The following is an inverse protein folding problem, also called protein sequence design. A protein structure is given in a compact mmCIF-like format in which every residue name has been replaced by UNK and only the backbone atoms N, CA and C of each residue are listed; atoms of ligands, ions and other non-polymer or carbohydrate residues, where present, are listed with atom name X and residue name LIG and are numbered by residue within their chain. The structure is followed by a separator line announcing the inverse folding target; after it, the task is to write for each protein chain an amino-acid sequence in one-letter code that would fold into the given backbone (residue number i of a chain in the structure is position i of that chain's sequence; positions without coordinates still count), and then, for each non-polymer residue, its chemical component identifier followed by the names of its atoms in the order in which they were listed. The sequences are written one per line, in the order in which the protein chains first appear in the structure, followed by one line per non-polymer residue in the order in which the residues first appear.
data_IF_123542440241
#
_entry.id   IF_123542440241
#
_cell.length_a   1.000
_cell.length_b   1.000
_cell.length_c   1.000
_cell.angle_alpha   90.00
_cell.angle_beta   90.00
_cell.angle_gamma   90.00
#
_symmetry.space_group_name_H-M   'P 1'
#
loop_
_entity.id
_entity.type
_entity.pdbx_description
1 polymer ?
#
# COMPACT_ATOMS: atom_id res chain seq x y z
N UNK A 1 -12.60 -7.46 -3.96
CA UNK A 1 -13.23 -7.21 -2.82
C UNK A 1 -11.98 -6.32 -1.70
N UNK A 2 -11.80 -5.13 -1.56
CA UNK A 2 -10.73 -4.39 -1.18
C UNK A 2 -11.18 -4.25 0.40
N UNK A 3 -10.26 -5.10 1.71
CA UNK A 3 -10.59 -5.06 3.19
C UNK A 3 -9.39 -4.22 3.58
N UNK A 4 -9.85 -3.15 4.55
CA UNK A 4 -9.13 -2.07 5.21
C UNK A 4 -9.64 -1.91 6.42
N UNK A 5 -8.65 -1.40 7.66
CA UNK A 5 -8.98 -1.11 8.97
C UNK A 5 -8.02 0.42 9.62
N UNK A 6 -8.58 0.86 10.65
CA UNK A 6 -7.87 1.16 11.35
C UNK A 6 -6.77 0.82 12.15
N UNK A 7 -5.66 1.03 12.99
CA UNK A 7 -4.81 0.43 13.58
C UNK A 7 -5.04 0.46 14.89
N UNK A 8 -5.29 -1.09 15.35
CA UNK A 8 -5.06 -1.07 16.43
C UNK A 8 -4.46 -1.71 17.69
N UNK A 9 -3.78 -0.76 17.60
CA UNK A 9 -2.22 -1.18 19.08
C UNK A 9 -2.96 -1.41 20.70
N UNK A 10 -4.41 -1.15 20.60
CA UNK A 10 -5.15 -1.81 21.54
C UNK A 10 -5.18 -3.35 22.06
N UNK A 11 -5.08 -4.38 20.69
CA UNK A 11 -5.23 -5.23 20.69
C UNK A 11 -3.79 -6.09 20.41
N UNK A 12 -3.62 -7.36 21.04
CA UNK A 12 -2.38 -7.73 21.10
C UNK A 12 -2.08 -8.32 19.65
N UNK A 13 -2.41 -8.72 19.00
CA UNK A 13 -1.97 -9.00 17.42
C UNK A 13 -2.08 -7.98 16.47
N UNK A 14 -2.63 -6.76 16.95
CA UNK A 14 -2.37 -5.30 15.88
C UNK A 14 -3.71 -5.47 15.26
N UNK A 15 -4.91 -6.24 15.30
CA UNK A 15 -5.78 -6.59 14.22
C UNK A 15 -5.93 -7.16 13.31
N UNK A 16 -4.86 -8.30 13.20
CA UNK A 16 -4.58 -9.01 12.68
C UNK A 16 -5.35 -10.21 12.20
N UNK A 17 -6.42 -10.73 13.18
CA UNK A 17 -7.04 -11.85 13.56
C UNK A 17 -8.49 -11.43 12.78
N UNK A 18 -9.02 -10.48 13.05
CA UNK A 18 -10.12 -9.80 12.42
C UNK A 18 -9.98 -9.43 10.59
N UNK A 19 -8.94 -9.92 10.45
CA UNK A 19 -8.37 -9.54 8.43
C UNK A 19 -8.44 -11.26 8.35
N UNK A 20 -7.97 -11.82 9.08
CA UNK A 20 -8.43 -13.38 9.58
C UNK A 20 -9.97 -14.26 8.88
N UNK A 21 -10.28 -13.60 9.88
CA UNK A 21 -11.71 -13.72 10.15
C UNK A 21 -12.76 -13.15 9.05
N UNK A 22 -12.58 -12.04 8.50
CA UNK A 22 -13.21 -11.48 7.05
C UNK A 22 -12.52 -12.05 5.76
N UNK A 23 -11.17 -12.66 5.55
CA UNK A 23 -11.13 -13.47 4.62
C UNK A 23 -11.80 -14.92 4.64
N UNK A 24 -11.71 -15.48 5.68
CA UNK A 24 -12.13 -16.92 5.60
C UNK A 24 -13.21 -16.80 5.36
N UNK A 25 -14.44 -15.90 6.11
CA UNK A 25 -16.03 -15.42 5.85
C UNK A 25 -16.14 -15.21 4.78
N UNK A 26 -15.41 -14.70 3.64
CA UNK A 26 -15.77 -14.10 2.64
C UNK A 26 -15.45 -15.78 1.58
N UNK A 27 -14.32 -16.22 1.76
CA UNK A 27 -13.80 -17.72 1.26
C UNK A 27 -15.13 -18.63 1.63
N UNK A 28 -15.54 -18.61 2.51
CA UNK A 28 -16.77 -19.42 2.86
C UNK A 28 -18.43 -19.23 1.93
N UNK A 29 -18.46 -17.67 1.65
CA UNK A 29 -19.44 -16.82 1.53
C UNK A 29 -19.51 -16.88 -0.55
N UNK A 30 -18.22 -16.38 -0.71
CA UNK A 30 -18.10 -16.32 -1.96
C UNK A 30 -16.58 -16.65 -2.81
N UNK A 31 -16.63 -17.95 -2.71
CA UNK A 31 -14.96 -18.71 -3.01
C UNK A 31 -14.35 -17.94 -4.28
N UNK A 32 -14.81 -17.54 -5.24
CA UNK A 32 -14.40 -17.22 -6.60
C UNK A 32 -14.07 -15.76 -6.81
N UNK A 33 -13.91 -14.72 -5.28
CA UNK A 33 -13.55 -13.14 -5.43
C UNK A 33 -12.51 -13.30 -4.87
N UNK A 34 -12.02 -12.12 -5.98
CA UNK A 34 -10.37 -11.91 -5.65
C UNK A 34 -10.38 -10.99 -4.07
N UNK A 35 -9.91 -11.18 -2.95
CA UNK A 35 -9.43 -10.62 -1.75
C UNK A 35 -8.51 -9.65 -2.04
N UNK A 36 -8.05 -8.33 -2.05
CA UNK A 36 -7.22 -7.52 -1.56
C UNK A 36 -7.60 -7.45 0.17
N UNK A 37 -6.06 -7.03 0.70
CA UNK A 37 -6.41 -6.29 2.11
C UNK A 37 -5.49 -5.49 1.95
N UNK A 38 -5.82 -3.97 2.63
CA UNK A 38 -5.02 -3.28 3.08
C UNK A 38 -4.84 -2.95 4.65
N UNK A 39 -3.37 -3.21 4.83
CA UNK A 39 -3.26 -3.58 6.40
C UNK A 39 -2.38 -2.36 6.79
N UNK A 40 -2.69 -2.07 8.82
CA UNK A 40 -1.85 -0.87 9.27
C UNK A 40 -0.29 -1.63 9.10
N UNK A 41 0.40 -0.93 10.02
CA UNK A 41 1.64 -1.44 10.02
C UNK A 41 1.97 -2.55 11.25
N UNK A 42 0.95 -2.55 12.15
CA UNK A 42 0.93 -4.04 13.11
C UNK A 42 2.04 -3.52 13.85
N UNK A 43 2.43 -1.78 14.28
CA UNK A 43 3.12 -1.66 15.31
C UNK A 43 3.83 -2.72 16.55
N UNK A 44 4.86 -2.94 16.99
CA UNK A 44 5.29 -3.49 17.43
C UNK A 44 4.83 -5.39 18.05
N UNK A 45 3.86 -5.73 16.92
CA UNK A 45 2.85 -6.62 16.63
C UNK A 45 3.32 -7.13 15.49
N UNK A 46 4.17 -6.92 14.12
CA UNK A 46 4.13 -7.56 13.03
C UNK A 46 4.64 -8.83 13.22
N UNK A 47 5.30 -9.42 13.96
CA UNK A 47 5.48 -10.84 14.04
C UNK A 47 4.15 -11.94 14.13
N UNK A 48 3.20 -11.41 15.48
CA UNK A 48 2.31 -11.84 15.40
C UNK A 48 1.20 -12.16 14.25
N UNK A 49 1.26 -10.34 13.88
CA UNK A 49 0.27 -10.20 12.34
C UNK A 49 0.95 -11.31 11.12
N UNK A 50 1.84 -11.34 10.93
CA UNK A 50 2.54 -12.14 9.96
C UNK A 50 2.16 -13.99 10.62
N UNK A 51 2.40 -13.81 11.96
CA UNK A 51 1.73 -15.52 12.41
C UNK A 51 0.61 -15.86 11.67
N UNK A 52 -0.53 -15.03 12.55
CA UNK A 52 -1.72 -15.08 12.18
C UNK A 52 -2.24 -15.43 10.76
N UNK A 53 -1.94 -13.98 9.32
CA UNK A 53 -2.10 -14.32 8.33
C UNK A 53 -1.11 -15.44 7.27
N UNK A 54 0.04 -15.91 7.71
CA UNK A 54 0.05 -17.11 7.24
C UNK A 54 -0.89 -18.08 6.65
N UNK A 55 -1.70 -18.40 7.29
CA UNK A 55 -2.58 -19.02 7.35
C UNK A 55 -4.14 -18.91 6.82
N UNK A 56 -4.24 -17.62 6.23
CA UNK A 56 -5.37 -16.96 5.37
C UNK A 56 -5.18 -15.52 4.11
N UNK A 57 -3.84 -16.21 3.43
CA UNK A 57 -3.10 -15.60 2.48
C UNK A 57 -4.39 -14.88 1.58
N UNK A 58 -4.65 -13.44 1.21
CA UNK A 58 -5.21 -12.89 0.70
C UNK A 58 -4.46 -12.86 -0.91
N UNK A 59 -5.23 -12.65 -2.31
CA UNK A 59 -4.88 -12.70 -3.56
C UNK A 59 -4.11 -11.25 -3.51
N UNK A 60 -4.10 -10.18 -2.52
CA UNK A 60 -3.34 -9.26 -3.03
C UNK A 60 -3.10 -8.74 -1.66
N UNK A 61 -1.70 -8.29 -0.90
CA UNK A 61 -1.23 -8.09 0.33
C UNK A 61 -0.86 -6.61 0.06
N UNK A 62 -1.30 -5.59 0.86
CA UNK A 62 -1.44 -3.74 1.08
C UNK A 62 -1.17 -3.08 2.02
N UNK A 63 0.19 -2.82 1.74
CA UNK A 63 0.78 -1.87 3.15
C UNK A 63 1.74 -0.67 2.14
N UNK A 64 0.44 0.69 2.29
CA UNK A 64 0.95 1.86 1.67
C UNK A 64 1.99 2.51 2.44
N UNK A 65 3.06 3.29 2.44
CA UNK A 65 3.97 4.16 2.44
C UNK A 65 3.74 5.81 2.49
N UNK A 66 2.71 5.75 1.98
CA UNK A 66 2.26 6.85 1.39
C UNK A 66 2.82 7.91 1.63
N UNK A 67 3.96 8.29 1.77
CA UNK A 67 5.04 9.63 1.29
C UNK A 67 6.81 8.74 1.90
N UNK A 68 7.24 9.78 1.20
CA UNK A 68 8.68 9.73 1.46
C UNK A 68 9.54 9.76 3.13
N UNK A 69 10.33 9.41 3.19
CA UNK A 69 11.02 9.31 4.79
C UNK A 69 11.17 10.54 5.58
N UNK A 70 11.64 11.96 4.79
CA UNK A 70 11.72 12.57 5.49
C UNK A 70 10.65 13.17 6.15
N UNK A 71 9.20 12.71 5.42
CA UNK A 71 7.72 13.81 5.66
C UNK A 71 6.88 12.17 6.64
N UNK A 72 7.56 11.57 7.27
CA UNK A 72 6.98 10.21 7.95
C UNK A 72 6.42 10.72 9.40
N UNK A 73 7.41 11.70 9.78
CA UNK A 73 6.73 12.18 11.37
C UNK A 73 5.76 12.89 10.86
N UNK A 74 5.33 13.77 10.12
CA UNK A 74 4.45 14.47 9.67
C UNK A 74 3.27 14.23 9.16
N UNK A 75 3.42 12.97 8.15
CA UNK A 75 2.14 12.11 7.60
C UNK A 75 1.24 10.66 8.65
N UNK A 76 2.37 10.01 9.22
CA UNK A 76 1.98 9.33 9.52
C UNK A 76 2.81 9.09 11.14
N UNK A 77 2.24 10.24 12.29
CA UNK A 77 3.16 9.84 13.32
C UNK A 77 3.09 8.46 13.92
N UNK A 78 4.43 8.47 14.35
CA UNK A 78 4.01 6.35 15.16
C UNK A 78 4.26 5.71 14.32
N UNK A 79 4.70 6.08 12.69
CA UNK A 79 5.02 4.54 11.94
C UNK A 79 6.27 5.02 11.72
N UNK A 80 7.02 4.09 11.18
CA UNK A 80 7.97 3.57 10.84
C UNK A 80 8.51 3.45 9.26
N UNK A 81 9.51 3.81 8.59
CA UNK A 81 9.56 3.99 7.24
C UNK A 81 10.14 2.56 6.79
N UNK A 82 11.12 2.21 7.59
CA UNK A 82 12.18 0.86 7.14
C UNK A 82 10.69 -0.39 7.87
N UNK A 83 10.11 -0.13 9.19
CA UNK A 83 9.53 -1.27 9.22
C UNK A 83 8.08 -1.36 8.55
N UNK A 84 7.79 -0.57 7.50
CA UNK A 84 6.59 -0.56 6.46
C UNK A 84 7.23 -1.49 5.36
N UNK A 85 8.58 -1.05 4.84
CA UNK A 85 9.31 -1.77 3.51
C UNK A 85 9.28 -3.51 4.40
N UNK A 86 9.82 -3.64 5.48
CA UNK A 86 10.14 -4.98 6.29
C UNK A 86 9.05 -5.74 5.94
N UNK A 87 7.40 -5.28 6.82
CA UNK A 87 6.12 -5.96 6.66
C UNK A 87 6.15 -6.43 5.29
N UNK A 88 6.00 -5.70 4.29
CA UNK A 88 6.23 -5.97 2.68
C UNK A 88 6.61 -6.92 2.22
N UNK A 89 8.32 -6.71 2.88
CA UNK A 89 9.21 -8.12 2.19
C UNK A 89 9.14 -9.41 3.27
N UNK A 90 8.47 -9.42 4.66
CA UNK A 90 8.64 -10.01 5.32
C UNK A 90 7.45 -11.25 5.24
N UNK A 91 6.28 -10.49 4.43
CA UNK A 91 4.93 -10.88 3.76
C UNK A 91 5.34 -11.51 2.87
N UNK A 92 6.14 -11.41 1.77
CA UNK A 92 6.20 -11.92 0.66
C UNK A 92 7.40 -12.73 0.54
N UNK A 93 7.96 -13.04 1.62
CA UNK A 93 9.42 -13.95 1.81
C UNK A 93 8.32 -15.50 2.04
N UNK A 94 7.02 -15.07 2.63
CA UNK A 94 6.03 -16.06 3.30
C UNK A 94 5.42 -16.51 2.26
N UNK A 95 5.12 -15.68 1.59
CA UNK A 95 4.11 -16.02 0.67
C UNK A 95 4.48 -15.20 -0.81
N UNK A 96 5.08 -15.85 -1.20
CA UNK A 96 6.03 -15.67 -2.89
C UNK A 96 5.20 -15.41 -4.34
N UNK A 97 3.69 -16.32 -4.09
CA UNK A 97 2.78 -16.02 -4.99
C UNK A 97 1.97 -15.06 -4.66
N UNK A 98 1.57 -14.64 -3.72
CA UNK A 98 1.18 -13.72 -3.31
C UNK A 98 1.64 -12.09 -3.57
N UNK A 99 0.52 -11.41 -4.36
CA UNK A 99 0.82 -10.26 -4.98
C UNK A 99 0.83 -8.54 -3.99
N UNK A 100 1.88 -8.24 -3.62
CA UNK A 100 2.18 -7.13 -2.99
C UNK A 100 1.95 -6.08 -3.28
N UNK A 101 1.27 -5.38 -2.75
CA UNK A 101 1.01 -3.79 -3.08
C UNK A 101 1.46 -2.80 -2.27
N UNK A 102 1.47 -1.44 -3.00
CA UNK A 102 2.07 -0.39 -2.12
C UNK A 102 1.56 1.21 -2.44
N UNK A 103 1.56 2.14 -2.05
CA UNK A 103 1.12 3.21 -2.47
C UNK A 103 1.59 4.68 -1.86
N UNK A 104 1.48 5.58 -2.54
CA UNK A 104 2.49 7.06 -2.36
C UNK A 104 0.79 8.27 -2.59
N UNK A 105 1.24 9.09 -1.75
CA UNK A 105 0.00 10.25 -1.85
C UNK A 105 1.43 11.23 -2.49
N UNK A 106 0.92 11.79 -3.16
CA UNK A 106 1.89 13.00 -3.83
C UNK A 106 1.30 14.54 -3.59
N UNK A 107 2.26 15.49 -3.11
CA UNK A 107 1.45 17.05 -3.44
C UNK A 107 1.27 17.09 -1.53
N UNK A 108 2.64 16.20 -1.06
CA UNK A 108 2.71 16.82 0.49
C UNK A 108 3.99 17.66 0.81
N UNK A 109 4.37 17.65 -0.23
CA UNK A 109 5.65 18.93 0.58
C UNK A 109 7.61 17.76 -0.16
N UNK A 110 7.14 16.37 -0.98
CA UNK A 110 7.70 15.92 -1.24
C UNK A 110 8.67 16.37 -2.56
N UNK A 111 9.99 15.88 -2.48
CA UNK A 111 10.68 16.67 -4.13
C UNK A 111 10.85 14.95 -5.08
N UNK A 112 10.70 15.42 -6.07
CA UNK A 112 10.56 14.49 -7.47
C UNK A 112 12.05 13.14 -7.21
N UNK A 113 13.03 13.53 -6.34
CA UNK A 113 14.20 12.43 -5.72
C UNK A 113 13.53 11.57 -5.38
N UNK A 114 12.98 12.02 -4.47
CA UNK A 114 12.27 11.22 -3.12
C UNK A 114 11.32 10.42 -3.48
N UNK A 115 10.88 10.61 -4.34
CA UNK A 115 9.75 9.85 -5.04
C UNK A 115 10.40 8.83 -5.61
N UNK A 116 11.14 9.08 -6.41
CA UNK A 116 12.08 7.89 -7.16
C UNK A 116 12.68 7.38 -6.36
N UNK A 117 13.48 7.56 -5.44
CA UNK A 117 13.90 6.72 -4.08
C UNK A 117 13.22 5.78 -3.19
N UNK A 118 12.21 6.27 -2.87
CA UNK A 118 10.73 5.66 -2.73
C UNK A 118 10.62 4.20 -4.02
N UNK A 119 10.29 4.40 -5.04
CA UNK A 119 10.03 3.79 -5.65
C UNK A 119 10.98 2.35 -5.77
N UNK A 120 12.02 3.35 -6.02
CA UNK A 120 13.67 2.18 -5.82
C UNK A 120 13.84 1.23 -4.57
N UNK A 121 13.55 1.63 -3.48
CA UNK A 121 13.10 1.14 -2.25
C UNK A 121 12.39 -0.03 -2.01
N UNK A 122 10.72 0.52 -2.30
CA UNK A 122 9.52 -0.45 -2.88
C UNK A 122 9.87 -1.91 -3.91
N UNK A 123 11.29 -1.88 -4.80
CA UNK A 123 10.94 -2.41 -5.88
C UNK A 123 12.36 -3.74 -5.03
N UNK A 124 13.48 -2.67 -4.54
CA UNK A 124 14.71 -3.85 -3.64
C UNK A 124 13.80 -4.43 -2.17
N UNK A 125 12.86 -4.22 -2.07
CA UNK A 125 11.54 -5.05 -1.32
C UNK A 125 10.41 -6.16 -1.71
N UNK A 126 10.75 -5.99 -2.73
CA UNK A 126 9.87 -6.97 -3.73
C UNK A 126 8.64 -6.70 -3.82
N UNK A 127 8.38 -5.63 -3.37
CA UNK A 127 6.85 -5.10 -4.00
C UNK A 127 6.47 -4.95 -5.41
N UNK A 128 5.50 -5.35 -6.03
CA UNK A 128 4.90 -5.89 -6.83
C UNK A 128 3.63 -4.78 -7.97
N UNK A 129 3.39 -3.93 -6.79
CA UNK A 129 2.44 -3.31 -7.35
C UNK A 129 2.29 -1.78 -6.74
N UNK A 130 1.90 -0.36 -7.92
CA UNK A 130 1.86 0.62 -7.39
C UNK A 130 0.87 1.26 -7.23
N UNK A 131 0.36 2.02 -6.50
CA UNK A 131 -0.80 3.56 -6.65
C UNK A 131 0.10 5.19 -6.48
N UNK A 132 -0.10 5.88 -7.03
CA UNK A 132 0.47 6.88 -7.22
C UNK A 132 -0.77 7.65 -7.05
N UNK A 133 -0.88 8.70 -5.93
CA UNK A 133 -2.36 9.41 -6.55
C UNK A 133 -2.00 11.34 -5.95
N UNK A 134 -2.55 11.99 -5.84
CA UNK A 134 -3.05 12.97 -5.44
C UNK A 134 -3.35 13.10 -3.81
N UNK A 135 -2.74 13.69 -3.15
CA UNK A 135 -2.75 14.21 -1.82
C UNK A 135 -4.14 14.85 -1.89
N UNK A 136 -5.21 14.94 -1.28
CA UNK A 136 -6.19 15.69 -1.22
C UNK A 136 -6.41 15.80 0.23
N UNK A 137 -6.73 17.38 0.51
CA UNK A 137 -6.77 17.85 2.05
C UNK A 137 -8.54 17.18 2.64
N UNK A 138 -8.21 16.22 3.62
CA UNK A 138 -9.49 15.96 3.90
C UNK A 138 -10.46 17.41 4.67
N UNK A 139 -9.79 18.12 5.36
CA UNK A 139 -10.35 19.47 5.85
C UNK A 139 -9.07 20.43 6.60
N UNK A 140 -9.19 21.61 6.76
CA UNK A 140 -8.28 22.63 7.09
C UNK A 140 -7.52 22.77 8.37
N UNK A 141 -8.00 21.30 9.21
CA UNK A 141 -6.75 20.95 10.64
C UNK A 141 -6.03 19.54 10.03
N UNK A 142 -6.14 19.11 8.53
CA UNK A 142 -5.22 17.94 8.56
C UNK A 142 -3.84 18.86 7.53
N UNK A 143 -2.55 18.19 7.45
CA UNK A 143 -1.81 18.77 6.25
C UNK A 143 -2.10 19.85 5.49
N UNK A 144 -1.70 20.86 4.61
CA UNK A 144 -1.47 21.84 3.58
C UNK A 144 -1.13 20.79 2.47
N UNK A 145 -1.62 20.99 1.18
CA UNK A 145 -1.50 20.64 -0.35
C UNK A 145 -0.51 21.35 -0.73
N UNK A 146 0.64 21.19 -0.79
CA UNK A 146 2.05 21.86 -1.16
C UNK A 146 2.41 21.95 -2.99
N UNK A 147 1.78 20.91 -3.42
CA UNK A 147 2.27 21.09 -4.72
C UNK A 147 0.74 19.85 -5.53
N UNK A 148 0.02 20.83 -6.40
CA UNK A 148 -1.18 20.23 -7.17
C UNK A 148 -0.50 19.40 -8.46
N UNK A 149 0.30 17.76 -8.09
CA UNK A 149 1.03 17.26 -9.44
C UNK A 149 -0.03 17.02 -10.77
N UNK A 150 0.84 17.25 -11.57
CA UNK A 150 0.26 17.76 -13.43
C UNK A 150 0.45 16.00 -13.57
N UNK A 151 -0.62 15.78 -14.66
CA UNK A 151 -0.57 14.62 -15.48
C UNK A 151 0.36 13.91 -15.65
N UNK A 152 1.37 15.09 -16.43
CA UNK A 152 2.54 14.66 -16.86
C UNK A 152 3.60 13.91 -15.96
N UNK A 153 3.59 14.86 -15.14
CA UNK A 153 4.33 14.48 -13.76
C UNK A 153 3.75 12.88 -13.41
N UNK A 154 2.41 12.76 -13.35
CA UNK A 154 2.01 10.80 -12.73
C UNK A 154 2.48 10.23 -13.66
N UNK A 155 2.41 10.38 -15.48
CA UNK A 155 2.86 9.58 -16.37
C UNK A 155 4.21 9.80 -16.43
N UNK A 156 4.99 10.10 -16.02
CA UNK A 156 6.53 9.94 -15.56
C UNK A 156 6.53 9.05 -14.65
N UNK A 157 6.42 9.55 -13.85
CA UNK A 157 6.46 8.40 -12.52
C UNK A 157 6.00 7.35 -13.01
N UNK A 158 4.65 7.01 -13.57
CA UNK A 158 4.50 5.51 -13.74
C UNK A 158 5.51 4.97 -14.70
N UNK A 159 6.10 5.64 -15.66
CA UNK A 159 6.64 5.08 -16.46
C UNK A 159 8.42 4.59 -15.75
N UNK A 160 8.89 5.35 -14.82
CA UNK A 160 9.70 5.09 -14.30
C UNK A 160 9.10 3.81 -13.55
N UNK A 161 8.49 3.63 -12.57
CA UNK A 161 8.42 2.50 -12.37
C UNK A 161 7.97 1.49 -12.88
N UNK A 162 7.52 1.54 -13.89
CA UNK A 162 7.67 0.01 -14.96
C UNK A 162 9.21 -0.29 -15.14
N UNK A 163 9.93 1.07 -15.48
CA UNK A 163 11.24 0.88 -15.86
C UNK A 163 12.17 -0.18 -14.74
N UNK A 164 11.42 -0.22 -13.44
CA UNK A 164 11.84 -0.31 -12.52
C UNK A 164 11.20 -2.01 -11.76
N UNK A 165 11.02 -2.24 -12.85
CA UNK A 165 9.95 -3.97 -12.98
C UNK A 165 8.71 -3.78 -11.86
N UNK A 166 8.04 -2.64 -11.41
CA UNK A 166 6.78 -3.10 -11.33
C UNK A 166 5.70 -3.57 -12.22
N UNK A 167 4.98 -4.72 -11.74
CA UNK A 167 4.35 -5.29 -12.85
C UNK A 167 2.92 -4.51 -13.66
N UNK A 168 2.78 -3.82 -12.35
CA UNK A 168 1.49 -3.29 -12.62
C UNK A 168 1.77 -1.75 -11.97
N UNK A 169 1.36 0.04 -12.42
CA UNK A 169 1.29 0.76 -12.20
C UNK A 169 0.12 1.77 -12.37
N UNK A 170 -1.24 1.83 -10.87
CA UNK A 170 -2.02 2.89 -11.39
C UNK A 170 -1.21 4.42 -11.02
N UNK A 171 -1.15 5.53 -11.71
CA UNK A 171 -0.83 6.87 -11.15
C UNK A 171 -1.34 7.69 -12.35
N UNK A 172 -2.18 8.63 -11.27
CA UNK A 172 -3.29 10.07 -11.71
C UNK A 172 -3.94 10.33 -10.35
N UNK A 173 -4.69 11.95 -10.73
CA UNK A 173 -4.78 12.65 -9.27
C UNK A 173 -5.78 11.92 -8.69
N UNK A 174 -6.98 10.93 -9.43
CA UNK A 174 -7.66 10.41 -8.38
C UNK A 174 -7.87 8.67 -8.23
N UNK A 175 -6.19 8.66 -8.47
CA UNK A 175 -5.93 7.66 -8.13
C UNK A 175 -5.88 7.34 -6.56
N UNK A 176 -6.44 5.83 -5.91
CA UNK A 176 -6.85 5.90 -4.57
C UNK A 176 -5.92 4.34 -4.67
N UNK A 177 -5.30 3.85 -3.55
CA UNK A 177 -5.36 2.32 -2.83
C UNK A 177 -5.91 1.36 -3.31
N UNK A 178 -7.49 1.51 -3.36
CA UNK A 178 -8.45 0.74 -4.13
C UNK A 178 -8.57 1.12 -5.28
N UNK A 179 -8.77 2.20 -6.01
CA UNK A 179 -8.95 2.42 -7.20
C UNK A 179 -8.94 1.27 -8.17
N UNK A 180 -9.87 1.09 -8.93
CA UNK A 180 -9.81 -0.19 -9.95
C UNK A 180 -9.01 -1.39 -9.48
N UNK A 181 -8.96 -1.49 -8.20
CA UNK A 181 -8.18 -3.04 -7.81
C UNK A 181 -8.58 -4.25 -8.05
N UNK A 182 -9.67 -4.30 -9.26
CA UNK A 182 -10.14 -5.51 -10.07
C UNK A 182 -9.27 -5.48 -11.56
N UNK A 183 -9.50 -4.36 -11.94
CA UNK A 183 -8.52 -4.08 -13.33
C UNK A 183 -6.89 -4.22 -13.19
N UNK A 184 -6.65 -3.38 -11.67
CA UNK A 184 -5.31 -3.72 -11.48
C UNK A 184 -5.09 -5.49 -11.17
N UNK A 185 -5.18 -5.69 -10.49
CA UNK A 185 -5.87 -7.34 -10.40
C UNK A 185 -5.58 -8.64 -11.22
N UNK A 186 -6.22 -7.56 -12.83
CA UNK A 186 -6.72 -8.39 -14.01
C UNK A 186 -5.09 -8.40 -15.20
N UNK A 187 -4.52 -7.09 -14.87
CA UNK A 187 -3.46 -6.48 -15.16
C UNK A 187 -4.15 -5.59 -16.43
N UNK A 188 -4.83 -4.71 -16.50
CA UNK A 188 -5.81 -3.91 -17.28
C UNK A 188 -5.04 -2.60 -16.97
N UNK A 189 -4.64 -1.98 -18.28
CA UNK A 189 -4.55 -0.64 -18.48
C UNK A 189 -5.54 0.14 -17.68
N UNK A 190 -5.35 1.18 -16.53
CA UNK A 190 -5.93 2.26 -15.72
C UNK A 190 -5.76 3.48 -16.45
N UNK A 191 -6.48 4.13 -17.37
CA UNK A 191 -6.44 4.87 -17.46
C UNK A 191 -6.76 6.64 -16.93
#
# INVERSE_FOLDING_TARGET
VVITSVDRDDLRDGGANHFKQCIDQIRQTTPEVKIEILTPDFRGRVEKALEVLKTCPPDVFNHNLETVPSLYPQVRPGADYQSSLELLQDFKQQHSQVITKSGLMLGVGETKQQVIDVLSDLRAHNVDMLTLGQYLQPSKHHLAVEEYITPEQFNKYKSIALDLGFSQVASGPMVRSSYHADLQAQGELIN
#
